data_IF_278312088005
#
_entry.id   IF_278312088005
#
_cell.length_a   1.000
_cell.length_b   1.000
_cell.length_c   1.000
_cell.angle_alpha   90.00
_cell.angle_beta   90.00
_cell.angle_gamma   90.00
#
_symmetry.space_group_name_H-M   'P 1'
#
loop_
_entity.id
_entity.type
_entity.pdbx_description
1 polymer ?
#
# COMPACT_ATOMS: atom_id res chain seq x y z
N UNK A 1 1.90 8.88 15.50
CA UNK A 1 3.45 7.94 15.02
C UNK A 1 3.15 6.56 14.55
N UNK A 2 3.76 6.34 13.30
CA UNK A 2 3.83 5.38 12.57
C UNK A 2 4.38 4.00 13.34
N UNK A 3 3.88 2.93 13.34
CA UNK A 3 4.44 1.89 14.20
C UNK A 3 3.71 0.53 13.34
N UNK A 4 2.75 0.69 13.00
CA UNK A 4 2.33 -0.50 12.05
C UNK A 4 2.09 -0.24 10.67
N UNK A 5 3.37 -0.89 9.85
CA UNK A 5 2.85 -0.77 8.48
C UNK A 5 3.01 -1.54 7.57
N UNK A 6 2.00 -2.00 6.55
CA UNK A 6 1.82 -2.65 5.66
C UNK A 6 2.46 -2.19 4.42
N UNK A 7 3.24 -3.24 3.97
CA UNK A 7 3.78 -3.13 2.35
C UNK A 7 3.02 -3.62 2.00
N UNK A 8 1.67 -3.04 1.00
CA UNK A 8 0.61 -4.03 0.19
C UNK A 8 1.49 -4.67 -0.89
N UNK A 9 2.36 -4.59 -1.66
CA UNK A 9 3.47 -4.58 -2.76
C UNK A 9 4.93 -5.21 -2.58
N UNK A 10 5.10 -5.82 -1.75
CA UNK A 10 6.69 -5.66 -0.96
C UNK A 10 8.17 -5.99 -2.18
N UNK A 11 7.62 -6.57 -3.26
CA UNK A 11 8.61 -7.46 -3.93
C UNK A 11 9.74 -7.91 -3.27
N UNK A 12 10.70 -7.72 -2.48
CA UNK A 12 12.02 -8.30 -2.02
C UNK A 12 12.10 -7.63 -0.53
N UNK A 13 11.01 -7.10 -0.27
CA UNK A 13 11.06 -6.58 1.30
C UNK A 13 11.91 -4.88 1.12
N UNK A 14 12.35 -4.25 0.63
CA UNK A 14 12.99 -2.97 0.34
C UNK A 14 12.25 -1.80 0.99
N UNK A 15 10.90 -1.41 1.43
CA UNK A 15 10.13 -0.92 2.56
C UNK A 15 10.87 -1.18 3.84
N UNK A 16 11.13 -2.55 3.89
CA UNK A 16 11.02 -3.06 5.66
C UNK A 16 13.11 -2.98 5.61
N UNK A 17 13.48 -3.01 4.70
CA UNK A 17 14.99 -3.10 4.52
C UNK A 17 15.54 -1.70 5.39
N UNK A 18 15.13 -0.71 4.40
CA UNK A 18 14.91 0.44 3.96
C UNK A 18 14.84 1.23 5.76
N UNK A 19 13.93 0.60 6.45
CA UNK A 19 13.44 1.11 7.87
C UNK A 19 14.31 0.86 8.76
N UNK A 20 14.54 -0.60 8.30
CA UNK A 20 15.95 -1.27 9.97
C UNK A 20 16.87 -0.62 9.24
N UNK A 21 17.75 0.07 8.23
CA UNK A 21 18.93 0.83 7.96
C UNK A 21 18.61 2.26 8.54
N UNK A 22 17.44 2.92 8.68
CA UNK A 22 17.20 4.10 9.13
C UNK A 22 16.70 4.06 10.61
N UNK A 23 16.87 2.61 11.47
CA UNK A 23 16.81 2.41 12.64
C UNK A 23 15.52 2.80 13.27
N UNK A 24 14.61 2.64 12.30
CA UNK A 24 13.64 3.26 12.98
C UNK A 24 12.59 1.97 13.35
N UNK A 25 11.85 2.22 14.80
CA UNK A 25 11.31 0.98 15.73
C UNK A 25 9.54 0.83 14.85
N UNK A 26 9.38 0.41 13.71
CA UNK A 26 8.11 -0.04 12.95
C UNK A 26 8.50 -1.55 12.87
N UNK A 27 6.96 -2.32 12.72
CA UNK A 27 7.02 -3.29 12.15
C UNK A 27 6.01 -2.77 10.94
N UNK A 28 6.71 -3.91 10.33
CA UNK A 28 6.41 -3.87 8.38
C UNK A 28 5.59 -5.75 8.22
N UNK A 29 4.52 -5.37 8.07
CA UNK A 29 3.93 -6.80 7.09
C UNK A 29 3.85 -6.32 5.70
N UNK A 30 4.86 -7.60 5.10
CA UNK A 30 5.15 -7.54 4.21
C UNK A 30 4.15 -8.00 3.11
N UNK A 31 3.47 -7.66 1.98
CA UNK A 31 2.53 -8.75 1.02
C UNK A 31 3.01 -8.84 -0.40
N UNK A 32 3.31 -10.16 -0.53
CA UNK A 32 3.53 -10.84 -2.38
C UNK A 32 1.99 -10.75 -2.51
N UNK A 33 1.67 -10.36 -3.62
CA UNK A 33 0.30 -10.60 -4.37
C UNK A 33 0.91 -11.77 -5.03
N UNK A 34 -0.30 -12.72 -5.03
CA UNK A 34 -0.42 -14.22 -5.05
C UNK A 34 0.04 -14.04 -6.93
N UNK A 35 -0.49 -12.93 -7.79
CA UNK A 35 -0.27 -12.87 -9.31
C UNK A 35 1.12 -12.46 -9.80
N UNK A 36 1.87 -12.20 -8.75
CA UNK A 36 2.98 -11.55 -9.03
C UNK A 36 4.40 -12.62 -8.78
N UNK A 37 5.84 -12.68 -8.98
CA UNK A 37 6.68 -13.29 -8.81
C UNK A 37 6.52 -13.56 -7.35
N UNK A 38 6.76 -15.17 -6.90
CA UNK A 38 6.86 -15.63 -5.99
C UNK A 38 7.90 -15.04 -5.03
N UNK A 39 8.08 -13.94 -4.35
CA UNK A 39 9.70 -13.66 -3.46
C UNK A 39 9.39 -13.57 -1.50
N UNK A 40 8.43 -14.38 -1.64
CA UNK A 40 8.12 -14.86 -0.17
C UNK A 40 8.96 -15.58 0.62
N UNK A 41 9.77 -16.54 -0.21
CA UNK A 41 11.11 -17.58 0.33
C UNK A 41 11.88 -16.00 0.66
N UNK A 42 12.80 -15.43 -0.17
CA UNK A 42 13.85 -14.77 0.27
C UNK A 42 13.37 -13.26 1.42
N UNK A 43 12.01 -13.18 1.29
CA UNK A 43 11.19 -11.92 2.49
C UNK A 43 11.47 -12.69 3.54
N UNK A 44 11.26 -14.29 3.81
CA UNK A 44 11.36 -14.72 5.36
C UNK A 44 12.85 -15.45 5.60
N UNK A 45 13.95 -15.52 4.63
CA UNK A 45 15.41 -15.90 4.57
C UNK A 45 15.85 -14.43 5.49
N UNK A 46 15.76 -12.89 5.07
CA UNK A 46 16.46 -11.90 5.38
C UNK A 46 15.75 -11.93 7.05
N UNK A 47 14.80 -12.87 7.70
CA UNK A 47 13.86 -12.60 8.79
C UNK A 47 12.77 -11.57 8.39
N UNK A 48 12.22 -11.23 7.66
CA UNK A 48 11.22 -10.39 7.83
C UNK A 48 9.77 -10.91 7.95
N UNK A 49 8.94 -10.53 8.27
CA UNK A 49 7.28 -10.99 8.38
C UNK A 49 6.90 -10.71 7.00
N UNK A 50 6.52 -11.44 6.55
CA UNK A 50 5.29 -11.47 4.94
C UNK A 50 4.58 -12.57 4.94
N UNK A 51 3.52 -12.55 4.23
CA UNK A 51 2.46 -13.38 3.71
C UNK A 51 2.03 -13.15 1.82
N UNK A 52 1.71 -14.26 1.73
CA UNK A 52 1.62 -14.35 0.14
C UNK A 52 -0.65 -14.19 0.44
N UNK A 53 -0.76 -13.40 -0.58
CA UNK A 53 -2.29 -12.72 -0.80
C UNK A 53 -2.80 -12.13 -1.79
N UNK A 54 -4.41 -12.44 -2.04
CA UNK A 54 -4.89 -12.28 -3.13
C UNK A 54 -5.52 -10.46 -2.82
N UNK A 55 -5.17 -9.60 -3.63
CA UNK A 55 -5.84 -8.20 -3.06
C UNK A 55 -7.25 -7.95 -3.82
N UNK A 56 -7.77 -9.07 -4.13
CA UNK A 56 -9.11 -9.41 -4.49
C UNK A 56 -9.65 -9.76 -3.79
N UNK A 57 -9.32 -10.52 -2.95
CA UNK A 57 -9.80 -10.85 -1.34
C UNK A 57 -9.96 -9.88 -0.63
N UNK A 58 -10.53 -10.22 0.60
CA UNK A 58 -10.43 -9.63 1.70
C UNK A 58 -8.95 -10.01 2.68
N UNK A 59 -8.50 -8.89 3.20
CA UNK A 59 -6.91 -9.30 3.84
C UNK A 59 -7.60 -9.72 4.96
N UNK A 60 -7.16 -11.04 5.75
CA UNK A 60 -7.19 -11.72 6.92
C UNK A 60 -6.66 -10.81 7.95
N UNK A 61 -7.23 -9.94 8.66
CA UNK A 61 -6.75 -9.21 9.66
C UNK A 61 -7.80 -8.24 9.68
N UNK A 62 -7.49 -7.63 11.37
CA UNK A 62 -8.88 -7.20 12.06
C UNK A 62 -8.60 -5.44 11.27
N UNK A 63 -10.14 -4.67 11.59
CA UNK A 63 -10.13 -3.54 10.92
C UNK A 63 -9.41 -2.18 12.02
N UNK A 64 -8.72 -1.78 11.19
CA UNK A 64 -8.05 -0.30 12.08
C UNK A 64 -6.93 -0.87 12.53
N UNK A 65 -6.12 -1.88 11.88
CA UNK A 65 -4.66 -2.33 12.11
C UNK A 65 -3.65 -1.66 11.95
N UNK A 66 -3.35 -1.17 10.67
CA UNK A 66 -2.09 -0.06 10.34
C UNK A 66 -2.04 1.34 10.08
N UNK A 67 -1.31 1.64 10.38
CA UNK A 67 -1.20 3.15 11.05
C UNK A 67 -0.32 3.93 9.69
N UNK A 68 -0.12 2.87 8.73
CA UNK A 68 0.69 3.18 6.78
C UNK A 68 0.15 2.04 6.05
N UNK A 69 -0.14 2.57 4.97
CA UNK A 69 0.29 1.72 4.11
C UNK A 69 0.66 2.13 3.18
N UNK A 70 1.47 0.84 2.70
CA UNK A 70 2.55 1.48 1.18
C UNK A 70 2.59 0.25 0.34
N UNK A 71 2.33 0.74 -1.29
CA UNK A 71 2.33 0.15 -2.37
C UNK A 71 3.14 0.95 -3.66
N UNK A 72 4.25 -0.07 -4.14
CA UNK A 72 4.51 0.19 -5.44
C UNK A 72 4.41 -0.36 -6.25
N UNK A 73 3.83 0.36 -7.79
CA UNK A 73 3.23 -0.56 -8.93
C UNK A 73 1.95 -1.51 -8.58
N UNK A 74 1.29 -1.93 -7.47
CA UNK A 74 0.37 -2.85 -7.20
C UNK A 74 -1.53 -1.87 -8.13
N UNK A 75 -1.67 -0.78 -8.42
CA UNK A 75 -2.70 -0.57 -8.92
C UNK A 75 -2.46 -1.19 -10.60
N UNK A 76 -1.30 -0.48 -11.10
CA UNK A 76 -1.06 -1.27 -12.59
C UNK A 76 -1.28 -2.86 -12.44
N UNK A 77 -0.23 -3.56 -11.67
CA UNK A 77 -0.78 -4.95 -11.55
C UNK A 77 -2.07 -5.48 -11.61
N UNK A 78 -3.07 -4.70 -10.85
CA UNK A 78 -4.07 -5.03 -10.65
C UNK A 78 -5.40 -4.68 -11.50
N UNK A 79 -4.70 -3.89 -12.41
CA UNK A 79 -5.44 -2.92 -13.66
C UNK A 79 -6.10 -3.93 -14.76
N UNK A 80 -4.82 -4.55 -14.84
CA UNK A 80 -4.70 -6.22 -16.00
C UNK A 80 -5.68 -7.10 -15.84
N UNK A 81 -5.99 -6.86 -14.05
CA UNK A 81 -6.85 -8.11 -13.68
C UNK A 81 -8.53 -7.92 -13.39
N UNK A 82 -9.33 -9.06 -13.47
CA UNK A 82 -10.63 -8.41 -13.20
C UNK A 82 -11.42 -7.91 -12.14
N UNK A 83 -9.91 -7.36 -10.91
CA UNK A 83 -10.14 -6.75 -9.62
C UNK A 83 -11.00 -5.48 -9.36
N UNK A 84 -12.20 -5.37 -8.61
CA UNK A 84 -12.45 -4.04 -8.31
C UNK A 84 -11.49 -3.16 -7.67
N UNK A 85 -11.25 -1.84 -8.36
CA UNK A 85 -10.39 -1.23 -8.10
C UNK A 85 -11.24 -0.50 -6.56
N UNK A 86 -12.25 -0.44 -6.56
CA UNK A 86 -12.80 0.48 -5.68
C UNK A 86 -13.58 -0.50 -4.05
N UNK A 87 -13.06 -1.90 -4.28
CA UNK A 87 -13.42 -3.36 -3.26
C UNK A 87 -11.53 -3.33 -2.75
N UNK A 88 -10.37 -3.02 -3.33
CA UNK A 88 -9.41 -2.70 -2.34
C UNK A 88 -9.15 -1.60 -1.92
N UNK A 89 -9.93 -0.64 -2.43
CA UNK A 89 -9.76 1.32 -1.42
C UNK A 89 -10.76 1.06 -0.46
N UNK A 90 -11.68 0.27 -0.38
CA UNK A 90 -13.10 -0.18 0.58
C UNK A 90 -12.19 -1.24 1.82
N UNK A 91 -11.58 -2.40 1.14
CA UNK A 91 -10.43 -2.56 2.08
C UNK A 91 -9.05 -2.20 2.89
N UNK A 92 -8.39 -1.58 1.66
CA UNK A 92 -7.85 -0.45 2.56
C UNK A 92 -8.18 0.52 3.77
N UNK A 93 -9.73 1.24 3.56
CA UNK A 93 -10.25 1.87 4.01
C UNK A 93 -10.38 1.04 5.75
N UNK A 94 -10.73 -0.08 5.58
CA UNK A 94 -11.00 -1.43 6.53
C UNK A 94 -9.94 -1.21 7.75
N UNK A 95 -8.64 -1.94 6.56
CA UNK A 95 -7.54 -2.38 7.49
C UNK A 95 -6.74 -0.89 7.97
N UNK A 96 -7.11 0.25 7.79
CA UNK A 96 -6.38 1.73 8.16
C UNK A 96 -6.67 1.91 9.54
N UNK A 97 -5.87 2.89 10.30
CA UNK A 97 -6.58 3.47 10.81
C UNK A 97 -7.10 5.00 10.90
N UNK A 98 -7.74 5.27 12.08
CA UNK A 98 -8.11 7.13 11.64
C UNK A 98 -6.84 7.42 11.86
N UNK A 99 -6.50 8.76 10.97
CA UNK A 99 -5.42 9.69 11.00
C UNK A 99 -4.07 8.59 10.37
N UNK A 100 -4.30 7.58 10.02
CA UNK A 100 -3.35 6.70 9.18
C UNK A 100 -2.97 7.12 7.78
N UNK A 101 -1.64 6.59 6.91
CA UNK A 101 -1.34 7.26 5.93
C UNK A 101 -1.59 6.34 4.77
N UNK A 102 -1.51 6.41 3.48
CA UNK A 102 -1.46 5.94 2.64
C UNK A 102 -0.38 6.61 1.36
N UNK A 103 0.82 5.64 1.25
CA UNK A 103 1.57 6.12 0.14
C UNK A 103 1.80 4.98 -1.28
N UNK A 104 1.39 5.15 -2.51
CA UNK A 104 1.02 4.59 -3.81
C UNK A 104 1.86 5.05 -4.48
N UNK A 105 2.82 4.34 -4.60
CA UNK A 105 3.51 5.01 -6.31
C UNK A 105 3.23 3.49 -7.69
N UNK A 106 2.57 4.51 -9.17
CA UNK A 106 2.32 3.99 -9.82
C UNK A 106 2.77 5.15 -11.11
N UNK A 107 2.09 4.42 -12.59
CA UNK A 107 2.07 5.26 -13.47
C UNK A 107 1.05 6.02 -13.28
N UNK A 108 1.05 7.42 -14.08
CA UNK A 108 -0.02 8.22 -14.21
C UNK A 108 -1.14 8.05 -13.85
N UNK A 109 -1.57 7.26 -14.86
CA UNK A 109 -3.02 6.76 -15.32
C UNK A 109 -3.32 6.43 -13.96
N UNK A 110 -3.24 5.18 -13.12
CA UNK A 110 -3.15 4.44 -12.25
C UNK A 110 -3.10 5.72 -10.74
N UNK A 111 -2.45 6.20 -10.87
CA UNK A 111 -2.83 7.32 -9.82
C UNK A 111 -3.60 8.43 -9.52
N UNK A 112 -4.05 9.01 -11.29
CA UNK A 112 -5.44 9.86 -11.23
C UNK A 112 -6.55 8.91 -10.88
N UNK A 113 -6.60 7.50 -11.09
CA UNK A 113 -7.73 6.90 -11.05
C UNK A 113 -7.97 6.29 -9.35
N UNK A 114 -6.80 6.40 -8.75
CA UNK A 114 -6.62 5.77 -7.39
C UNK A 114 -6.52 7.35 -6.61
N UNK A 115 -6.98 8.83 -7.18
CA UNK A 115 -6.63 10.10 -6.85
C UNK A 115 -8.45 9.89 -6.63
N UNK A 116 -9.32 9.60 -7.56
CA UNK A 116 -10.84 9.59 -7.85
C UNK A 116 -11.18 8.35 -6.62
N UNK A 117 -10.57 7.26 -6.51
CA UNK A 117 -11.21 6.59 -5.97
C UNK A 117 -11.06 6.92 -4.36
N UNK A 118 -9.58 7.90 -3.71
CA UNK A 118 -9.44 7.88 -2.66
C UNK A 118 -10.34 9.58 -2.22
N UNK A 119 -10.65 10.17 -3.41
CA UNK A 119 -11.87 10.98 -2.63
C UNK A 119 -13.23 10.58 -2.89
N UNK A 120 -13.46 9.18 -3.68
CA UNK A 120 -15.09 8.83 -2.91
C UNK A 120 -14.73 8.24 -1.89
N UNK A 121 -14.27 7.59 -1.41
CA UNK A 121 -13.54 7.02 0.40
C UNK A 121 -13.66 7.95 1.09
N UNK A 122 -13.56 9.42 0.68
CA UNK A 122 -13.09 10.78 1.56
C UNK A 122 -11.92 10.60 2.36
N UNK A 123 -10.61 10.37 1.40
CA UNK A 123 -9.91 10.85 1.69
C UNK A 123 -9.50 11.87 1.69
N UNK A 124 -8.12 12.55 1.98
CA UNK A 124 -7.73 13.80 1.97
C UNK A 124 -5.97 13.37 1.16
N UNK A 125 -6.03 13.35 -0.37
CA UNK A 125 -5.32 13.05 -2.02
C UNK A 125 -4.51 14.26 -2.11
N UNK A 126 -3.01 13.99 -2.21
CA UNK A 126 -2.11 14.89 -2.74
C UNK A 126 -1.03 14.06 -3.97
N UNK A 127 -1.02 14.14 -4.60
CA UNK A 127 -0.10 13.90 -5.87
C UNK A 127 0.87 14.45 -6.10
N UNK A 128 2.27 13.67 -6.22
CA UNK A 128 3.31 14.66 -6.13
C UNK A 128 4.17 14.10 -7.25
N UNK A 129 4.37 14.36 -8.07
CA UNK A 129 5.67 14.37 -9.03
C UNK A 129 6.73 14.17 -9.11
N UNK A 130 7.39 13.05 -9.77
CA UNK A 130 8.65 12.22 -9.36
C UNK A 130 9.52 13.55 -10.22
N UNK A 131 10.38 14.34 -9.91
CA UNK A 131 11.55 14.99 -10.90
C UNK A 131 12.47 14.37 -11.58
N UNK A 132 12.09 13.04 -11.62
CA UNK A 132 12.91 12.00 -12.29
C UNK A 132 13.08 12.16 -14.40
N UNK A 133 11.52 12.85 -14.97
CA UNK A 133 11.17 12.53 -16.35
C UNK A 133 10.83 11.13 -16.14
N UNK A 134 10.43 10.75 -15.62
CA UNK A 134 9.56 9.09 -15.11
C UNK A 134 8.36 9.31 -15.08
N UNK A 135 7.02 8.48 -15.77
CA UNK A 135 6.08 8.77 -15.96
C UNK A 135 5.19 8.41 -14.39
N UNK A 136 6.47 8.07 -13.80
CA UNK A 136 6.22 7.70 -12.08
C UNK A 136 5.06 9.02 -11.93
N UNK A 137 4.20 8.49 -10.33
CA UNK A 137 3.92 9.43 -9.60
C UNK A 137 3.54 9.15 -8.26
N UNK A 138 3.53 9.75 -7.10
CA UNK A 138 2.91 9.17 -5.80
C UNK A 138 1.99 9.87 -5.38
N UNK A 139 1.29 9.26 -4.65
CA UNK A 139 -0.09 9.56 -4.27
C UNK A 139 0.05 9.45 -2.66
N UNK A 140 -0.01 10.76 -2.20
CA UNK A 140 0.16 10.24 -0.58
C UNK A 140 -1.70 10.69 -0.40
N UNK A 141 -1.99 10.03 0.73
CA UNK A 141 -3.45 10.05 1.37
C UNK A 141 -3.23 9.96 2.71
N UNK A 142 -4.04 10.79 3.43
CA UNK A 142 -4.47 10.47 4.68
C UNK A 142 -6.36 10.39 4.31
N UNK A 143 -6.26 9.36 5.79
CA UNK A 143 -7.79 9.17 6.57
C UNK A 143 -8.11 10.41 7.16
N UNK A 144 -9.34 10.83 7.28
CA UNK A 144 -9.53 11.81 8.05
C UNK A 144 -10.04 11.30 9.80
N UNK A 145 -9.76 11.97 10.55
CA UNK A 145 -10.32 11.23 11.60
C UNK A 145 -12.10 10.96 11.82
N UNK A 146 -12.56 12.15 11.16
CA UNK A 146 -14.16 12.44 11.08
C UNK A 146 -14.05 12.48 9.68
N UNK A 147 -15.20 11.49 9.13
CA UNK A 147 -15.73 12.10 7.96
C UNK A 147 -16.79 13.00 8.11
N UNK A 148 -16.39 14.29 7.33
CA UNK A 148 -17.12 15.70 7.62
C UNK A 148 -18.45 15.37 6.63
#
# INVERSE_FOLDING_TARGET
>A
MIRNVMDMNAHYGGLNAAFQEEKKSVWVMNVVPVNARNTLPLILDKGFAGVLHDWCEPFPTYPRTYDMLHANGLLSQLSSERCDMMELFLEMDRILRPEGWVVLSDNLGAIEMARALATQVRWEARVIDLQNGSDQRLLVSQKPFVKK
#
